data_IF_585672248707
#
_entry.id   IF_585672248707
#
_cell.length_a   1.000
_cell.length_b   1.000
_cell.length_c   1.000
_cell.angle_alpha   90.00
_cell.angle_beta   90.00
_cell.angle_gamma   90.00
#
_symmetry.space_group_name_H-M   'P 1'
#
loop_
_entity.id
_entity.type
_entity.pdbx_description
1 polymer ?
#
# COMPACT_ATOMS: atom_id res chain seq x y z
N UNK A 1 24.60 3.53 -28.39
CA UNK A 1 24.30 4.00 -27.24
C UNK A 1 24.41 4.94 -26.98
N UNK A 2 22.52 5.61 -26.62
CA UNK A 2 22.39 7.05 -26.46
C UNK A 2 22.12 6.58 -24.70
N UNK A 3 22.62 7.12 -24.31
CA UNK A 3 22.63 7.56 -22.47
C UNK A 3 21.75 8.80 -22.46
N UNK A 4 20.47 8.80 -22.77
CA UNK A 4 19.67 9.99 -22.29
C UNK A 4 19.38 9.49 -21.27
N UNK A 5 19.95 10.72 -20.05
CA UNK A 5 19.78 10.88 -18.89
C UNK A 5 18.02 10.57 -18.22
N UNK A 6 17.75 9.55 -17.53
CA UNK A 6 16.09 9.22 -16.78
C UNK A 6 16.06 10.61 -16.21
N UNK A 7 15.06 11.07 -16.75
CA UNK A 7 14.71 12.31 -16.64
C UNK A 7 14.12 12.30 -14.44
N UNK A 8 14.78 13.74 -13.97
CA UNK A 8 14.98 13.14 -12.48
C UNK A 8 13.06 13.20 -12.00
N UNK A 9 12.56 12.19 -11.52
CA UNK A 9 11.18 12.29 -11.44
C UNK A 9 11.12 13.24 -10.24
N UNK A 10 10.22 14.05 -10.85
CA UNK A 10 9.64 15.29 -9.73
C UNK A 10 8.77 14.08 -9.47
N UNK A 11 8.49 13.72 -8.03
CA UNK A 11 7.85 13.05 -7.02
C UNK A 11 6.38 13.60 -6.66
N UNK A 12 6.20 13.61 -7.78
CA UNK A 12 4.42 14.00 -7.33
C UNK A 12 3.61 13.31 -6.19
N UNK A 13 3.32 13.47 -5.00
CA UNK A 13 2.64 12.77 -3.97
C UNK A 13 1.23 13.48 -4.78
N UNK A 14 0.56 11.81 -4.35
CA UNK A 14 -0.89 12.08 -4.34
C UNK A 14 -1.43 11.34 -3.48
N UNK A 15 -2.81 11.73 -2.78
CA UNK A 15 -3.20 10.85 -1.94
C UNK A 15 -3.90 9.42 -2.19
N UNK A 16 -3.88 8.67 -1.71
CA UNK A 16 -3.94 6.66 -1.81
C UNK A 16 -5.11 6.56 -2.54
N UNK A 17 -6.22 7.54 -2.38
CA UNK A 17 -7.40 6.81 -3.10
C UNK A 17 -7.60 8.33 -3.85
N UNK A 18 -8.70 8.57 -4.43
CA UNK A 18 -9.27 9.51 -5.05
C UNK A 18 -10.81 9.79 -5.13
N UNK A 19 -11.40 11.14 -5.44
CA UNK A 19 -12.90 10.57 -5.30
C UNK A 19 -13.64 10.02 -6.51
N UNK A 20 -14.93 10.39 -6.04
CA UNK A 20 -15.50 9.18 -6.96
C UNK A 20 -15.72 9.57 -8.07
N UNK A 21 -15.37 10.56 -8.76
CA UNK A 21 -15.73 10.95 -10.40
C UNK A 21 -14.05 10.69 -10.32
N UNK A 22 -13.35 10.40 -10.32
CA UNK A 22 -11.95 10.23 -10.29
C UNK A 22 -11.30 11.16 -10.06
N UNK A 23 -11.48 12.32 -9.93
CA UNK A 23 -10.68 13.75 -9.31
C UNK A 23 -9.57 13.23 -8.40
N UNK A 24 -8.48 14.28 -8.28
CA UNK A 24 -8.56 14.17 -6.71
C UNK A 24 -8.57 14.71 -5.96
N UNK A 25 -8.12 14.63 -4.29
CA UNK A 25 -8.49 15.64 -3.40
C UNK A 25 -7.50 16.87 -3.42
N UNK A 26 -8.16 18.34 -2.81
CA UNK A 26 -7.25 19.44 -3.74
C UNK A 26 -6.25 19.47 -2.17
N UNK A 27 -6.65 19.29 -1.06
CA UNK A 27 -6.16 19.29 0.32
C UNK A 27 -6.10 18.24 0.95
N UNK A 28 -5.62 17.85 2.16
CA UNK A 28 -5.62 16.86 3.43
C UNK A 28 -7.46 17.13 4.35
N UNK A 29 -7.84 18.23 3.74
CA UNK A 29 -8.79 18.27 4.88
C UNK A 29 -9.99 17.88 4.33
N UNK A 30 -9.88 17.88 2.92
CA UNK A 30 -11.21 17.35 2.33
C UNK A 30 -11.21 15.99 2.38
N UNK A 31 -9.80 15.19 2.09
CA UNK A 31 -10.01 13.88 2.49
C UNK A 31 -10.16 13.40 3.78
N UNK A 32 -9.98 14.27 5.09
CA UNK A 32 -10.12 14.08 6.27
C UNK A 32 -11.69 13.78 6.50
N UNK A 33 -12.60 15.00 6.02
CA UNK A 33 -13.73 14.83 5.95
C UNK A 33 -14.85 13.51 5.12
N UNK A 34 -13.79 13.04 4.24
CA UNK A 34 -14.41 12.33 3.72
C UNK A 34 -14.33 10.63 4.39
N UNK A 35 -13.10 10.77 5.35
CA UNK A 35 -12.90 9.67 6.07
C UNK A 35 -13.34 9.69 7.87
N UNK A 36 -14.02 10.83 7.95
CA UNK A 36 -14.81 10.85 9.28
C UNK A 36 -16.01 9.83 9.03
N UNK A 37 -16.71 9.46 7.88
CA UNK A 37 -17.35 8.40 7.81
C UNK A 37 -17.33 6.91 8.40
N UNK A 38 -16.02 6.52 8.72
CA UNK A 38 -15.09 5.43 9.04
C UNK A 38 -15.49 5.66 10.60
N UNK A 39 -15.76 4.46 11.57
CA UNK A 39 -15.85 4.08 12.93
C UNK A 39 -14.47 4.23 13.76
N UNK A 40 -13.71 4.21 13.02
CA UNK A 40 -12.46 3.71 13.79
C UNK A 40 -10.99 4.23 12.38
N UNK A 41 -9.90 3.87 13.33
CA UNK A 41 -8.87 3.62 12.09
C UNK A 41 -8.34 5.23 11.57
N UNK A 42 -8.64 6.28 12.43
CA UNK A 42 -7.97 7.53 12.17
C UNK A 42 -6.53 7.52 12.14
N UNK A 43 -5.73 8.42 11.53
CA UNK A 43 -4.23 8.94 11.95
C UNK A 43 -4.34 9.79 13.15
N UNK A 44 -2.71 9.40 13.40
CA UNK A 44 -2.01 9.74 14.21
C UNK A 44 -2.71 8.66 15.93
N UNK A 45 -4.25 8.35 16.38
CA UNK A 45 -5.01 7.93 17.57
C UNK A 45 -6.12 7.33 17.32
N UNK A 46 -5.84 5.72 17.30
CA UNK A 46 -6.86 4.98 17.78
C UNK A 46 -8.10 5.18 18.16
N UNK A 47 -9.58 4.80 18.35
CA UNK A 47 -10.35 4.39 19.33
C UNK A 47 -10.16 4.09 20.50
N UNK A 48 -9.16 3.65 20.40
CA UNK A 48 -8.83 3.24 22.06
C UNK A 48 -7.54 3.46 22.39
N UNK A 49 -7.36 5.09 22.05
CA UNK A 49 -6.05 5.64 22.13
C UNK A 49 -4.69 5.50 22.30
N UNK A 50 -4.63 4.28 21.89
CA UNK A 50 -3.26 3.69 21.25
C UNK A 50 -2.67 4.19 19.89
N UNK A 51 -1.25 4.69 19.63
CA UNK A 51 -0.63 5.28 18.41
C UNK A 51 -1.45 4.50 17.41
N UNK A 52 -1.69 5.48 16.02
CA UNK A 52 -2.27 4.44 14.68
C UNK A 52 -1.81 5.40 13.70
N UNK A 53 -0.80 4.67 13.26
CA UNK A 53 0.33 5.41 12.13
C UNK A 53 -0.01 5.10 10.63
N UNK A 54 -1.52 4.75 10.36
CA UNK A 54 -2.14 4.81 9.24
C UNK A 54 -3.47 5.55 8.86
N UNK A 55 -3.97 5.46 8.04
CA UNK A 55 -5.96 5.38 7.69
C UNK A 55 -6.56 4.50 7.20
N UNK A 56 -7.31 3.95 8.36
CA UNK A 56 -8.49 3.46 7.37
C UNK A 56 -9.62 3.44 6.38
N UNK A 57 -9.73 3.00 5.21
CA UNK A 57 -10.57 3.33 4.44
C UNK A 57 -11.47 1.69 3.65
N UNK A 58 -12.70 2.08 3.81
CA UNK A 58 -13.86 0.98 3.93
C UNK A 58 -14.80 1.50 2.49
N UNK A 59 -15.96 0.98 2.65
CA UNK A 59 -17.06 1.00 2.08
C UNK A 59 -17.84 2.38 2.51
N UNK A 60 -17.87 2.32 3.88
CA UNK A 60 -18.06 3.78 4.68
C UNK A 60 -17.74 4.86 3.95
N UNK A 61 -16.11 4.97 3.67
CA UNK A 61 -16.02 6.35 3.14
C UNK A 61 -15.97 6.39 1.97
N UNK A 62 -15.26 5.53 1.10
CA UNK A 62 -15.06 5.24 -0.27
C UNK A 62 -15.64 3.61 -0.58
N UNK A 63 -16.75 3.75 -1.20
CA UNK A 63 -17.42 2.71 -1.54
C UNK A 63 -16.44 2.40 -3.48
N UNK A 64 -16.37 3.90 -3.88
CA UNK A 64 -15.88 3.72 -5.53
C UNK A 64 -14.38 3.14 -5.43
N UNK A 65 -13.60 3.00 -4.41
CA UNK A 65 -12.71 2.27 -4.30
C UNK A 65 -12.28 0.70 -4.31
N UNK A 66 -13.43 -0.22 -4.48
CA UNK A 66 -13.24 -1.44 -4.78
C UNK A 66 -13.36 -1.78 -6.23
N UNK A 67 -14.13 -1.21 -7.12
CA UNK A 67 -14.34 -1.40 -8.40
C UNK A 67 -14.11 0.00 -9.21
N UNK A 68 -14.43 0.81 -9.71
CA UNK A 68 -14.08 2.28 -10.32
C UNK A 68 -12.63 3.30 -10.31
N UNK A 69 -12.52 3.19 -8.74
CA UNK A 69 -10.95 3.75 -8.41
C UNK A 69 -10.26 3.40 -7.41
N UNK A 70 -9.68 2.58 -7.72
CA UNK A 70 -8.95 1.57 -6.72
C UNK A 70 -7.99 2.75 -6.42
N UNK A 71 -7.23 2.08 -4.87
CA UNK A 71 -5.92 2.43 -4.07
C UNK A 71 -5.02 2.29 -4.78
N UNK A 72 -4.09 3.56 -4.75
CA UNK A 72 -2.72 3.89 -5.49
C UNK A 72 -1.92 4.48 -4.70
N UNK A 73 -0.71 3.96 -5.47
CA UNK A 73 0.47 4.63 -4.71
C UNK A 73 0.48 5.73 -4.84
N UNK A 74 1.32 6.52 -3.61
CA UNK A 74 1.03 7.95 -3.26
C UNK A 74 2.21 8.53 -3.83
N UNK A 75 3.44 7.66 -4.74
CA UNK A 75 4.00 8.11 -5.37
C UNK A 75 4.64 7.24 -5.91
N UNK A 76 5.59 7.34 -7.03
CA UNK A 76 6.10 6.56 -7.75
C UNK A 76 7.40 5.68 -7.02
N UNK A 77 7.74 4.23 -6.99
CA UNK A 77 8.58 3.38 -5.90
C UNK A 77 8.53 2.05 -6.88
N UNK A 78 8.87 1.28 -5.96
CA UNK A 78 9.64 -0.22 -5.99
C UNK A 78 9.05 -0.60 -5.12
N UNK A 79 7.69 -1.93 -5.39
CA UNK A 79 7.20 -2.98 -4.75
C UNK A 79 8.12 -3.55 -4.06
N UNK A 80 8.88 -4.13 -2.84
CA UNK A 80 9.55 -4.31 -2.05
C UNK A 80 9.30 -5.36 -1.48
N UNK A 81 8.14 -5.86 -1.34
CA UNK A 81 7.38 -6.64 -0.57
C UNK A 81 5.74 -6.90 -1.02
N UNK A 82 5.48 -7.85 -1.08
CA UNK A 82 3.45 -8.48 -1.10
C UNK A 82 3.41 -9.64 -0.41
N UNK A 83 2.15 -9.42 -0.61
CA UNK A 83 1.05 -10.96 0.05
C UNK A 83 -0.12 -10.64 -0.51
N UNK A 84 -0.63 -11.86 -1.74
CA UNK A 84 -1.51 -11.53 -2.35
C UNK A 84 -2.55 -13.12 -2.04
N UNK A 85 -3.52 -12.76 -1.49
CA UNK A 85 -4.18 -14.18 -0.88
C UNK A 85 -5.56 -14.81 -1.91
N UNK A 86 -5.15 -16.06 -1.92
CA UNK A 86 -6.18 -16.67 -3.07
C UNK A 86 -7.49 -15.63 -3.11
N UNK A 87 -8.09 -16.03 -1.83
CA UNK A 87 -9.56 -15.77 -1.40
C UNK A 87 -9.38 -15.18 -0.12
N UNK A 88 -10.61 -14.76 0.87
CA UNK A 88 -10.55 -14.55 1.71
C UNK A 88 -10.22 -15.41 2.75
N UNK A 89 -9.55 -14.83 3.86
CA UNK A 89 -9.42 -15.74 5.17
C UNK A 89 -10.87 -16.21 5.83
N UNK A 90 -10.85 -16.78 7.41
CA UNK A 90 -11.66 -17.07 8.27
C UNK A 90 -11.65 -16.72 9.34
N UNK A 91 -12.25 -15.65 9.97
CA UNK A 91 -11.74 -16.05 11.88
C UNK A 91 -13.38 -16.20 12.71
N UNK A 92 -12.94 -17.09 13.65
CA UNK A 92 -13.97 -17.22 14.79
C UNK A 92 -14.09 -16.33 15.57
N UNK A 93 -15.21 -15.25 15.81
CA UNK A 93 -15.36 -14.97 16.55
C UNK A 93 -16.32 -15.15 17.63
N UNK A 94 -16.02 -14.63 18.88
CA UNK A 94 -17.33 -15.56 19.71
C UNK A 94 -17.93 -14.14 20.49
N UNK A 95 -19.24 -13.58 20.72
CA UNK A 95 -20.05 -12.58 20.93
C UNK A 95 -21.20 -13.07 21.55
N UNK A 96 -21.71 -13.20 22.97
CA UNK A 96 -22.53 -12.78 23.28
C UNK A 96 -23.17 -14.76 22.98
N UNK A 97 -23.25 -15.59 23.21
CA UNK A 97 -22.90 -16.87 22.47
C UNK A 97 -23.19 -16.94 21.13
N UNK A 98 -22.98 -16.29 20.33
CA UNK A 98 -22.61 -15.94 19.12
C UNK A 98 -21.53 -16.24 18.61
N UNK A 99 -22.04 -17.45 17.84
CA UNK A 99 -20.23 -17.13 16.69
C UNK A 99 -20.83 -16.80 15.29
N UNK A 100 -19.92 -15.80 15.15
CA UNK A 100 -19.48 -14.83 13.77
C UNK A 100 -18.17 -15.45 13.11
N UNK A 101 -18.99 -15.66 11.73
CA UNK A 101 -17.31 -16.30 11.11
C UNK A 101 -17.09 -14.88 10.14
N UNK A 102 -16.04 -13.83 10.33
CA UNK A 102 -15.56 -13.27 10.16
C UNK A 102 -14.66 -12.98 8.72
N UNK A 103 -14.59 -12.73 7.60
CA UNK A 103 -13.64 -12.73 6.56
C UNK A 103 -12.68 -11.25 6.63
N UNK A 104 -11.36 -11.43 6.26
CA UNK A 104 -10.37 -10.92 6.42
C UNK A 104 -9.57 -11.40 5.28
N UNK A 105 -8.85 -10.46 4.78
CA UNK A 105 -7.40 -10.51 3.95
C UNK A 105 -5.85 -9.69 4.76
N UNK A 106 -5.48 -10.82 4.49
CA UNK A 106 -3.64 -10.75 4.58
C UNK A 106 -3.22 -9.99 3.99
N UNK A 107 -4.06 -10.01 2.23
CA UNK A 107 -3.00 -9.36 1.36
C UNK A 107 -2.47 -8.00 1.66
N UNK A 108 -1.09 -7.82 1.32
CA UNK A 108 -0.82 -6.52 1.52
C UNK A 108 0.25 -6.22 0.48
N UNK A 109 0.87 -4.95 -0.10
CA UNK A 109 1.47 -4.51 -0.68
C UNK A 109 2.63 -3.40 0.46
N UNK A 110 3.66 -3.01 0.04
CA UNK A 110 4.41 -2.42 0.97
C UNK A 110 5.65 -1.71 -0.56
N UNK A 111 5.47 -0.34 -0.63
CA UNK A 111 6.29 0.26 -1.33
C UNK A 111 7.11 0.91 -1.08
N UNK A 112 8.56 0.96 -1.37
CA UNK A 112 9.76 2.24 -1.00
C UNK A 112 10.05 2.71 -2.31
N UNK A 113 9.87 4.22 -1.37
CA UNK A 113 9.78 5.10 -2.44
C UNK A 113 11.53 6.07 -2.12
N UNK A 114 11.75 6.75 -2.93
CA UNK A 114 12.91 7.75 -2.90
C UNK A 114 12.30 9.32 -2.78
N UNK A 115 12.50 10.17 -1.88
CA UNK A 115 12.32 11.70 -2.23
C UNK A 115 13.35 12.32 -2.53
N UNK A 116 13.78 13.37 -3.11
CA UNK A 116 14.23 14.16 -3.38
C UNK A 116 13.72 15.67 -3.10
N UNK A 117 14.37 16.38 -1.87
CA UNK A 117 14.33 17.73 -1.87
C UNK A 117 14.31 18.59 -2.76
N UNK A 118 14.07 19.82 -3.06
CA UNK A 118 14.55 20.93 -3.93
C UNK A 118 15.64 21.06 -3.19
N UNK A 119 16.44 21.76 -4.43
CA UNK A 119 17.65 22.84 -4.05
C UNK A 119 17.50 22.90 -2.97
N UNK A 120 18.63 23.40 -1.65
CA UNK A 120 18.58 24.49 -0.71
C UNK A 120 18.12 25.91 -1.26
N UNK A 121 17.35 27.14 -1.53
CA UNK A 121 17.44 27.98 -2.20
C UNK A 121 18.32 29.06 -0.97
N UNK A 122 18.84 28.95 0.53
CA UNK A 122 19.12 29.40 1.36
C UNK A 122 20.83 29.78 1.23
N UNK A 123 21.15 30.86 0.70
CA UNK A 123 22.67 31.40 0.81
C UNK A 123 23.37 30.54 1.72
N UNK A 124 24.93 29.67 1.87
CA UNK A 124 25.43 29.68 2.65
C UNK A 124 26.59 28.43 2.46
N UNK A 125 26.74 27.40 2.98
CA UNK A 125 27.80 26.30 2.92
C UNK A 125 26.67 25.35 2.25
N UNK A 126 25.59 25.13 2.14
CA UNK A 126 24.81 24.05 1.61
C UNK A 126 23.71 24.87 0.79
N UNK A 127 23.87 25.86 0.17
CA UNK A 127 22.97 26.57 -0.89
C UNK A 127 23.12 25.29 -2.24
N UNK A 128 22.14 24.86 -3.12
CA UNK A 128 22.03 24.26 -3.89
C UNK A 128 21.98 22.69 -3.58
N UNK A 129 22.15 22.43 -2.51
CA UNK A 129 22.35 20.62 -2.04
C UNK A 129 21.24 20.45 -2.23
N UNK A 130 20.70 18.96 -1.81
CA UNK A 130 20.06 18.26 -1.64
C UNK A 130 19.78 17.39 -0.91
N UNK A 131 18.47 17.13 -0.19
CA UNK A 131 18.44 16.16 1.07
C UNK A 131 17.77 15.01 0.20
N UNK A 132 17.87 13.98 0.80
CA UNK A 132 17.28 12.59 -0.11
C UNK A 132 16.77 11.73 1.34
N UNK A 133 15.15 11.30 1.27
CA UNK A 133 14.58 10.36 1.91
C UNK A 133 14.54 9.18 1.41
N UNK A 134 14.37 8.17 1.61
CA UNK A 134 13.73 6.80 1.58
C UNK A 134 13.04 6.36 3.05
N UNK A 135 11.48 6.39 2.59
CA UNK A 135 10.52 5.85 3.21
C UNK A 135 9.58 5.30 2.17
N UNK A 136 8.48 4.16 2.78
CA UNK A 136 8.08 2.86 2.89
C UNK A 136 6.51 3.15 3.05
N UNK A 137 5.55 3.17 1.97
CA UNK A 137 4.32 3.13 2.31
C UNK A 137 3.48 1.71 2.08
N UNK A 138 2.86 0.94 3.06
CA UNK A 138 1.89 -0.13 3.31
C UNK A 138 0.73 0.03 3.20
N UNK A 139 0.09 -0.46 2.33
CA UNK A 139 -1.11 -0.91 1.57
C UNK A 139 -1.81 -2.08 2.43
N UNK A 140 -2.47 -2.27 3.77
CA UNK A 140 -2.87 -3.61 3.61
C UNK A 140 -4.61 -3.74 3.64
N UNK A 141 -5.01 -5.05 4.02
CA UNK A 141 -6.30 -5.80 4.03
C UNK A 141 -6.74 -5.44 1.99
N UNK A 142 -5.87 -5.43 1.52
CA UNK A 142 -6.20 -5.69 -0.17
C UNK A 142 -7.42 -6.46 -0.40
N UNK A 143 -8.01 -6.37 -1.84
CA UNK A 143 -8.67 -7.66 -2.83
C UNK A 143 -8.06 -8.76 -2.96
N UNK A 144 -8.67 -9.85 -1.77
CA UNK A 144 -8.08 -11.04 -2.40
C UNK A 144 -7.84 -11.58 -4.32
N UNK A 145 -6.81 -12.09 -4.51
CA UNK A 145 -6.75 -12.09 -6.19
C UNK A 145 -8.18 -12.61 -7.05
N UNK A 146 -9.15 -13.64 -6.50
CA UNK A 146 -10.11 -14.37 -7.12
C UNK A 146 -11.04 -13.32 -6.94
N UNK A 147 -11.52 -12.03 -6.19
CA UNK A 147 -12.77 -11.44 -6.31
C UNK A 147 -12.40 -10.06 -7.15
N UNK A 148 -10.79 -10.04 -7.58
CA UNK A 148 -10.58 -8.70 -8.97
C UNK A 148 -11.45 -9.30 -10.29
N UNK A 149 -11.78 -8.22 -10.90
CA UNK A 149 -12.53 -8.20 -12.37
C UNK A 149 -11.94 -8.86 -12.86
N UNK A 150 -12.57 -9.93 -13.76
CA UNK A 150 -11.71 -10.64 -14.69
C UNK A 150 -10.73 -10.16 -15.90
N UNK A 151 -11.14 -8.78 -15.99
CA UNK A 151 -10.30 -7.65 -17.34
C UNK A 151 -9.39 -7.13 -16.13
N UNK A 152 -9.43 -6.60 -15.28
CA UNK A 152 -8.21 -6.38 -13.92
C UNK A 152 -7.62 -7.55 -13.27
N UNK A 153 -7.95 -8.85 -12.89
CA UNK A 153 -6.81 -9.63 -12.81
C UNK A 153 -5.46 -9.90 -13.33
N UNK A 154 -4.19 -8.96 -12.36
CA UNK A 154 -3.29 -8.94 -12.47
C UNK A 154 -2.90 -10.64 -13.37
N UNK A 155 -2.17 -10.37 -14.93
CA UNK A 155 -1.65 -11.62 -15.09
C UNK A 155 -0.76 -11.58 -14.35
N UNK A 156 0.22 -13.14 -13.67
CA UNK A 156 0.87 -13.22 -13.27
C UNK A 156 2.22 -12.89 -14.44
N UNK A 157 2.72 -11.66 -14.82
CA UNK A 157 3.61 -11.29 -15.27
C UNK A 157 4.69 -11.76 -14.59
N UNK A 158 5.74 -12.57 -14.56
CA UNK A 158 7.02 -12.78 -14.10
C UNK A 158 7.43 -11.44 -13.70
N UNK A 159 7.86 -10.89 -12.31
CA UNK A 159 8.46 -9.98 -11.68
C UNK A 159 9.87 -9.83 -13.09
N UNK A 160 9.32 -8.44 -13.67
CA UNK A 160 11.07 -8.37 -14.63
C UNK A 160 11.99 -7.93 -13.46
N UNK A 161 12.86 -8.67 -12.99
CA UNK A 161 13.89 -8.93 -12.54
C UNK A 161 14.94 -7.68 -13.12
N UNK A 162 14.33 -6.52 -12.41
CA UNK A 162 15.61 -5.48 -12.57
C UNK A 162 16.55 -5.85 -12.12
N UNK A 163 17.91 -6.84 -12.78
CA UNK A 163 18.78 -7.14 -12.26
C UNK A 163 19.68 -5.67 -11.42
N UNK A 164 19.60 -5.89 -9.78
CA UNK A 164 20.40 -5.63 -9.02
C UNK A 164 21.42 -6.99 -8.71
N UNK A 165 22.10 -6.90 -9.04
CA UNK A 165 23.38 -7.71 -8.52
C UNK A 165 23.89 -7.93 -7.31
N UNK A 166 23.31 -8.68 -5.90
CA UNK A 166 24.12 -9.02 -5.04
C UNK A 166 23.68 -9.90 -4.66
N UNK A 167 25.13 -10.53 -4.03
CA UNK A 167 24.69 -12.25 -3.72
C UNK A 167 23.70 -13.00 -2.81
N UNK A 168 23.60 -14.12 -2.46
CA UNK A 168 22.62 -14.84 -1.90
C UNK A 168 22.49 -15.17 -0.77
N UNK A 169 21.41 -14.11 0.27
CA UNK A 169 21.32 -14.60 1.75
C UNK A 169 20.42 -15.58 1.49
N UNK A 170 20.64 -16.88 1.57
CA UNK A 170 19.30 -18.16 1.71
C UNK A 170 18.58 -17.70 2.92
N UNK A 171 17.34 -17.38 3.06
CA UNK A 171 16.41 -17.58 4.43
C UNK A 171 15.58 -19.34 3.56
N UNK A 172 15.87 -20.21 3.87
CA UNK A 172 15.69 -21.45 3.99
C UNK A 172 14.12 -21.06 4.39
N UNK A 173 13.26 -21.45 3.21
CA UNK A 173 11.82 -22.13 3.26
C UNK A 173 11.25 -23.15 4.28
N UNK A 174 10.82 -22.89 5.03
CA UNK A 174 9.77 -24.26 5.77
C UNK A 174 8.76 -24.94 5.02
N UNK A 175 9.63 -25.92 3.98
CA UNK A 175 9.40 -26.59 3.44
C UNK A 175 7.79 -27.52 4.03
N UNK A 176 6.32 -27.82 3.19
CA UNK A 176 5.64 -28.47 2.81
C UNK A 176 5.15 -29.77 2.91
N UNK A 177 4.34 -30.60 3.29
CA UNK A 177 3.77 -32.05 3.16
C UNK A 177 4.61 -32.84 4.65
N UNK A 178 3.19 -32.69 5.44
CA UNK A 178 3.24 -33.89 6.37
C UNK A 178 2.10 -34.74 5.34
N UNK A 179 2.63 -35.94 5.16
CA UNK A 179 1.36 -36.93 4.29
C UNK A 179 2.10 -38.16 5.39
N UNK A 180 0.97 -38.77 5.88
CA UNK A 180 0.94 -39.92 6.58
C UNK A 180 1.38 -41.13 5.91
N UNK A 181 1.94 -41.92 6.70
CA UNK A 181 1.79 -43.01 6.94
C UNK A 181 3.38 -44.00 8.15
N UNK A 182 2.49 -44.47 9.03
CA UNK A 182 3.29 -45.17 10.08
C UNK A 182 2.05 -45.81 10.92
#
# INVERSE_FOLDING_TARGET
MSNTPKSSLSNSFQFPIRKADGKPFADAEQLHQLLEKETSGFYLLSKSGFWHGGIHISNESAPHCVHNEPVRCIADGEVVAYRLNADYLNSRFEQNSSVLQLQYSTSFCLVRHTYQSPPNPEEGPDHGKQNSLTFYSLYMHLLPFERYPNDARPTPTACKSVSATAQPAMCPWVNPAVKRSG
#
